data_IF_756567954011
#
_entry.id   IF_756567954011
#
_cell.length_a   1.000
_cell.length_b   1.000
_cell.length_c   1.000
_cell.angle_alpha   90.00
_cell.angle_beta   90.00
_cell.angle_gamma   90.00
#
_symmetry.space_group_name_H-M   'P 1'
#
loop_
_entity.id
_entity.type
_entity.pdbx_description
1 polymer ?
#
# COMPACT_ATOMS: atom_id res chain seq x y z
N UNK A 1 8.85 28.64 -5.55
CA UNK A 1 8.94 29.11 -4.24
C UNK A 1 8.63 28.06 -3.22
N UNK A 2 8.79 27.45 -2.14
CA UNK A 2 8.22 26.77 -1.61
C UNK A 2 7.09 27.29 -1.06
N UNK A 3 6.08 26.30 -0.58
CA UNK A 3 4.43 26.00 -0.18
C UNK A 3 4.93 25.96 1.01
N UNK A 4 3.78 26.63 1.49
CA UNK A 4 3.92 26.56 3.38
C UNK A 4 3.34 25.12 3.57
N UNK A 5 3.48 24.62 5.00
CA UNK A 5 3.48 23.55 5.25
C UNK A 5 1.74 23.23 4.91
N UNK A 6 0.65 23.58 5.26
CA UNK A 6 -0.46 23.48 4.72
C UNK A 6 -1.07 23.46 3.35
N UNK A 7 -0.75 24.43 2.81
CA UNK A 7 -0.41 24.03 1.13
C UNK A 7 0.09 22.81 0.60
N UNK A 8 1.16 22.77 1.00
CA UNK A 8 2.08 21.85 0.60
C UNK A 8 1.33 20.22 0.99
N UNK A 9 0.94 19.69 2.49
CA UNK A 9 0.22 19.01 2.63
C UNK A 9 -1.30 18.93 1.68
N UNK A 10 -2.16 19.78 1.69
CA UNK A 10 -2.93 19.38 0.85
C UNK A 10 -2.55 18.98 -0.55
N UNK A 11 -1.31 19.87 -0.94
CA UNK A 11 -0.83 18.66 -2.11
C UNK A 11 -0.10 17.69 -2.52
N UNK A 12 -0.09 17.19 -0.99
CA UNK A 12 0.49 15.63 -1.87
C UNK A 12 -0.79 14.85 -1.45
N UNK A 13 -1.80 15.28 -0.63
CA UNK A 13 -3.24 14.61 -0.92
C UNK A 13 -3.91 14.46 -1.63
N UNK A 14 -3.89 15.51 -2.76
CA UNK A 14 -4.65 15.90 -4.06
C UNK A 14 -3.61 14.72 -4.74
N UNK A 15 -2.09 14.76 -5.15
CA UNK A 15 -1.57 13.72 -5.49
C UNK A 15 -1.80 12.12 -5.39
N UNK A 16 -2.15 11.79 -4.13
CA UNK A 16 -2.45 10.28 -3.88
C UNK A 16 -4.12 10.10 -4.56
N UNK A 17 -4.81 10.84 -4.90
CA UNK A 17 -5.89 10.88 -5.32
C UNK A 17 -6.06 10.62 -7.12
N UNK A 18 -5.14 11.05 -7.21
CA UNK A 18 -4.53 11.26 -9.33
C UNK A 18 -4.81 9.96 -9.70
N UNK A 19 -4.08 9.02 -9.37
CA UNK A 19 -3.92 7.63 -9.60
C UNK A 19 -4.60 6.63 -9.24
N UNK A 20 -5.94 6.07 -9.10
CA UNK A 20 -6.71 5.24 -8.22
C UNK A 20 -6.34 3.89 -9.14
N UNK A 21 -6.27 2.58 -8.46
CA UNK A 21 -5.51 1.55 -9.21
C UNK A 21 -7.23 0.80 -8.86
N UNK A 22 -8.06 0.91 -8.53
CA UNK A 22 -9.63 0.08 -8.71
C UNK A 22 -9.91 0.99 -10.09
N UNK A 23 -9.67 1.91 -10.66
CA UNK A 23 -9.94 2.23 -12.23
C UNK A 23 -9.26 1.11 -13.16
N UNK A 24 -8.04 0.77 -12.89
CA UNK A 24 -7.60 -0.19 -13.94
C UNK A 24 -8.42 -1.44 -14.09
N UNK A 25 -8.41 -1.31 -15.68
CA UNK A 25 -9.42 -2.53 -16.15
C UNK A 25 -9.45 -4.17 -15.62
N UNK A 26 -7.92 -4.67 -15.28
CA UNK A 26 -8.43 -5.63 -14.32
C UNK A 26 -9.43 -5.72 -13.30
N UNK A 27 -9.96 -4.70 -12.46
CA UNK A 27 -10.98 -4.82 -11.41
C UNK A 27 -11.95 -5.04 -12.00
N UNK A 28 -12.48 -4.91 -13.82
CA UNK A 28 -13.33 -5.25 -14.28
C UNK A 28 -13.81 -6.72 -14.48
N UNK A 29 -12.67 -7.58 -15.22
CA UNK A 29 -12.56 -8.88 -14.80
C UNK A 29 -12.97 -9.61 -13.52
N UNK A 30 -11.98 -9.29 -12.28
CA UNK A 30 -12.06 -9.45 -11.20
C UNK A 30 -13.61 -9.29 -10.86
N UNK A 31 -14.17 -8.28 -11.24
CA UNK A 31 -15.44 -8.45 -10.17
C UNK A 31 -16.74 -8.64 -11.80
N UNK A 32 -15.98 -9.22 -12.48
CA UNK A 32 -17.46 -10.00 -13.16
C UNK A 32 -18.62 -10.58 -12.60
N UNK A 33 -19.53 -10.83 -13.34
CA UNK A 33 -20.37 -10.95 -12.49
C UNK A 33 -20.83 -12.90 -12.11
N UNK A 34 -19.49 -13.59 -12.68
CA UNK A 34 -19.45 -15.00 -11.93
C UNK A 34 -18.32 -15.19 -11.15
N UNK A 35 -17.68 -14.07 -11.25
CA UNK A 35 -15.94 -13.75 -10.48
C UNK A 35 -14.86 -14.57 -11.59
N UNK A 36 -13.78 -13.88 -11.55
CA UNK A 36 -12.62 -14.56 -11.82
C UNK A 36 -11.61 -15.03 -10.86
N UNK A 37 -12.14 -16.27 -10.26
CA UNK A 37 -10.89 -16.96 -8.97
C UNK A 37 -9.82 -16.95 -9.65
N UNK A 38 -9.73 -17.71 -10.43
CA UNK A 38 -8.33 -18.01 -11.53
C UNK A 38 -7.47 -16.78 -11.04
N UNK A 39 -7.80 -15.18 -11.62
CA UNK A 39 -7.10 -14.17 -12.23
C UNK A 39 -6.97 -13.46 -10.63
N UNK A 40 -7.88 -13.48 -9.98
CA UNK A 40 -7.88 -13.32 -8.27
C UNK A 40 -6.64 -14.01 -7.71
N UNK A 41 -6.43 -15.07 -8.04
CA UNK A 41 -5.38 -16.29 -7.01
C UNK A 41 -3.92 -15.37 -7.87
N UNK A 42 -3.96 -15.05 -8.65
CA UNK A 42 -2.85 -14.73 -9.28
C UNK A 42 -2.68 -13.08 -9.14
N UNK A 43 -3.52 -12.42 -8.53
CA UNK A 43 -3.70 -11.08 -8.34
C UNK A 43 -3.18 -11.29 -6.92
N UNK A 44 -3.59 -11.72 -6.07
CA UNK A 44 -3.65 -11.80 -4.67
C UNK A 44 -2.09 -12.52 -4.31
N UNK A 45 -1.47 -13.52 -5.08
CA UNK A 45 -0.21 -13.67 -5.13
C UNK A 45 1.20 -12.70 -5.04
N UNK A 46 0.60 -11.53 -6.37
CA UNK A 46 1.36 -11.02 -6.71
C UNK A 46 1.59 -9.49 -5.26
N UNK A 47 0.13 -9.44 -4.83
CA UNK A 47 -0.09 -8.30 -3.88
C UNK A 47 0.51 -8.74 -2.55
N UNK A 48 0.76 -10.47 -1.97
CA UNK A 48 1.33 -11.06 -1.38
C UNK A 48 2.55 -10.52 -1.42
N UNK A 49 3.03 -10.24 -2.16
CA UNK A 49 4.82 -9.58 -2.92
C UNK A 49 5.14 -8.29 -2.59
N UNK A 50 3.50 -7.29 -2.57
CA UNK A 50 4.33 -6.10 -1.63
C UNK A 50 4.23 -6.63 0.00
N UNK A 51 3.13 -7.14 0.41
CA UNK A 51 2.81 -7.23 2.04
C UNK A 51 4.11 -7.61 2.80
N UNK A 52 4.71 -8.79 2.17
CA UNK A 52 6.19 -9.45 3.11
C UNK A 52 7.28 -8.33 3.22
N UNK A 53 7.06 -7.23 2.32
CA UNK A 53 8.44 -6.07 2.44
C UNK A 53 7.56 -5.04 3.07
N UNK A 54 6.11 -4.96 3.75
CA UNK A 54 5.87 -3.50 4.53
C UNK A 54 6.37 -3.42 5.72
N UNK A 55 6.71 -4.15 6.15
CA UNK A 55 6.85 -4.12 7.78
C UNK A 55 8.36 -3.65 7.60
N UNK A 56 9.35 -3.83 6.72
CA UNK A 56 10.81 -3.42 6.73
C UNK A 56 10.81 -2.03 5.75
N UNK A 57 9.88 -1.44 4.89
CA UNK A 57 9.76 0.17 4.84
C UNK A 57 9.79 0.51 5.80
N UNK A 58 8.21 0.17 7.29
CA UNK A 58 8.22 1.21 8.42
C UNK A 58 9.49 1.18 9.19
N UNK A 59 10.34 -0.18 9.50
CA UNK A 59 11.49 -0.36 10.05
C UNK A 59 12.73 0.59 9.92
N UNK A 60 12.83 0.83 8.26
CA UNK A 60 13.64 2.24 8.08
C UNK A 60 13.09 3.28 7.94
N UNK A 61 11.56 3.55 8.09
CA UNK A 61 11.26 5.08 8.36
C UNK A 61 11.20 5.51 9.64
N UNK A 62 11.03 4.33 10.54
CA UNK A 62 11.34 4.80 12.49
C UNK A 62 12.61 4.42 12.36
N UNK A 63 13.84 3.78 11.70
CA UNK A 63 14.85 3.82 12.54
C UNK A 63 15.77 5.00 11.94
N UNK A 64 15.39 5.85 10.55
CA UNK A 64 15.84 7.01 10.06
C UNK A 64 15.01 8.29 10.32
N UNK A 65 14.32 7.99 10.74
CA UNK A 65 13.12 9.40 11.70
C UNK A 65 14.00 10.36 11.70
N UNK A 66 14.13 11.65 11.40
CA UNK A 66 14.77 13.25 11.63
C UNK A 66 14.04 13.83 12.35
N UNK A 67 12.55 13.42 12.39
CA UNK A 67 11.58 14.24 13.44
C UNK A 67 11.01 13.57 15.03
N UNK A 68 11.80 13.41 15.87
CA UNK A 68 11.24 12.90 16.95
C UNK A 68 10.18 12.96 17.23
N UNK A 69 9.34 13.84 16.80
CA UNK A 69 7.54 13.93 16.71
C UNK A 69 6.96 12.82 16.57
N UNK A 70 7.68 12.24 15.03
CA UNK A 70 6.70 11.13 14.68
C UNK A 70 7.22 9.90 14.65
N UNK A 71 8.36 9.57 15.51
CA UNK A 71 8.75 8.63 15.96
C UNK A 71 7.98 7.51 16.49
N UNK A 72 6.96 8.05 17.54
CA UNK A 72 5.67 7.52 17.96
C UNK A 72 5.11 6.56 17.52
N UNK A 73 4.54 7.26 16.30
CA UNK A 73 3.05 6.56 15.51
C UNK A 73 4.08 5.66 14.56
N UNK A 74 5.18 5.79 13.84
CA UNK A 74 6.11 4.68 13.14
C UNK A 74 5.75 3.89 13.89
N UNK A 75 6.78 4.01 15.22
CA UNK A 75 6.86 2.44 16.19
C UNK A 75 5.70 1.14 16.82
N UNK A 76 4.48 2.73 16.73
CA UNK A 76 3.05 2.27 16.94
C UNK A 76 2.50 1.42 15.48
N UNK A 77 3.05 1.59 14.06
CA UNK A 77 2.97 1.01 13.04
C UNK A 77 3.74 -0.16 12.54
N UNK A 78 4.87 0.17 13.56
CA UNK A 78 5.82 -1.25 13.30
C UNK A 78 5.24 -2.48 14.04
N UNK A 79 4.60 -1.92 15.21
CA UNK A 79 3.97 -2.99 16.15
C UNK A 79 2.38 -3.74 16.37
N UNK A 80 1.74 -2.57 15.27
CA UNK A 80 0.79 -3.27 14.60
C UNK A 80 1.09 -4.20 13.45
N UNK A 81 1.72 -3.23 12.69
CA UNK A 81 2.46 -4.78 11.05
C UNK A 81 2.49 -6.02 11.59
N UNK A 82 3.76 -6.17 12.89
CA UNK A 82 4.16 -7.39 13.44
C UNK A 82 3.28 -7.95 14.51
N UNK A 83 2.47 -7.60 15.02
CA UNK A 83 1.57 -8.23 16.16
C UNK A 83 0.00 -8.35 15.51
N UNK A 84 -0.54 -7.24 14.71
CA UNK A 84 -1.95 -7.29 15.03
C UNK A 84 -2.96 -6.90 16.47
N UNK A 85 -2.10 -6.37 17.36
CA UNK A 85 -2.31 -6.48 18.88
C UNK A 85 -3.48 -5.01 18.65
N UNK A 86 -3.41 -4.16 18.01
CA UNK A 86 -3.93 -2.81 18.36
C UNK A 86 -5.41 -2.91 17.80
N UNK A 87 -5.61 -3.63 16.24
CA UNK A 87 -6.33 -4.29 15.47
C UNK A 87 -7.10 -5.68 16.43
N UNK A 88 -6.35 -6.26 17.42
CA UNK A 88 -6.54 -7.45 17.77
C UNK A 88 -6.88 -8.55 16.84
N UNK A 89 -6.57 -8.88 15.83
CA UNK A 89 -6.01 -9.69 14.98
C UNK A 89 -4.71 -10.15 14.69
N UNK A 90 -4.58 -11.30 14.02
CA UNK A 90 -2.84 -11.57 13.46
C UNK A 90 -2.05 -10.70 12.94
N UNK A 91 -0.89 -10.75 12.68
CA UNK A 91 0.21 -9.59 12.16
C UNK A 91 -0.46 -9.63 10.23
N UNK A 92 0.04 -8.51 10.10
CA UNK A 92 -0.30 -8.24 8.59
C UNK A 92 -0.16 -9.07 7.59
N UNK A 93 0.84 -9.46 7.37
CA UNK A 93 1.61 -10.91 6.71
C UNK A 93 0.80 -12.26 6.88
N UNK A 94 0.19 -12.37 7.98
CA UNK A 94 -0.72 -13.73 8.18
C UNK A 94 -1.79 -13.18 8.15
N UNK A 95 -2.55 -12.22 7.92
CA UNK A 95 -3.71 -11.96 7.61
C UNK A 95 -3.63 -11.80 6.00
N UNK A 96 -2.79 -11.32 5.42
CA UNK A 96 -2.43 -11.73 3.57
C UNK A 96 -2.55 -13.18 3.17
N UNK A 97 -1.68 -14.47 4.18
CA UNK A 97 -1.68 -15.30 4.42
C UNK A 97 -3.29 -16.26 4.40
N UNK A 98 -3.71 -15.69 5.28
CA UNK A 98 -5.35 -16.38 5.51
C UNK A 98 -6.36 -16.01 4.12
N UNK A 99 -5.99 -14.63 3.74
CA UNK A 99 -6.51 -14.63 2.34
C UNK A 99 -6.07 -15.40 1.42
N UNK A 100 -5.49 -15.70 1.15
CA UNK A 100 -4.67 -16.76 -0.10
C UNK A 100 -5.19 -18.34 0.58
N UNK A 101 -4.90 -18.55 1.35
CA UNK A 101 -5.87 -19.86 2.09
C UNK A 101 -7.50 -19.90 1.77
N UNK A 102 -7.88 -18.99 1.79
CA UNK A 102 -9.07 -18.80 1.46
C UNK A 102 -9.68 -18.69 0.27
N UNK A 103 -8.65 -18.45 -0.75
CA UNK A 103 -8.33 -18.53 -2.23
C UNK A 103 -8.43 -20.06 -3.06
N UNK A 104 -7.98 -21.10 -2.05
CA UNK A 104 -7.48 -22.11 -2.04
C UNK A 104 -5.66 -21.70 -2.50
N UNK A 105 -5.10 -21.17 -2.34
CA UNK A 105 -3.57 -20.91 -2.69
C UNK A 105 -3.00 -21.76 -1.65
N UNK A 106 -2.17 -22.34 -1.79
CA UNK A 106 -1.27 -23.81 -0.46
C UNK A 106 0.03 -22.68 -0.68
N UNK A 107 0.65 -22.86 0.64
CA UNK A 107 1.59 -21.84 0.91
C UNK A 107 2.93 -22.64 0.36
N UNK A 108 2.86 -23.64 -0.42
CA UNK A 108 4.08 -24.20 -1.03
C UNK A 108 4.16 -22.88 -2.62
N UNK A 109 2.35 -22.89 -3.21
CA UNK A 109 2.27 -22.21 -4.41
C UNK A 109 2.92 -20.56 -4.07
N UNK A 110 2.34 -20.02 -3.02
CA UNK A 110 2.80 -18.75 -2.11
C UNK A 110 4.07 -18.16 -2.43
N UNK A 111 4.98 -19.76 -1.78
CA UNK A 111 6.44 -19.43 -1.82
C UNK A 111 7.15 -19.85 -3.13
N UNK A 112 6.57 -20.49 -4.08
CA UNK A 112 7.33 -20.72 -5.57
C UNK A 112 6.94 -18.94 -6.12
N UNK A 113 6.12 -18.25 -5.61
CA UNK A 113 5.67 -17.03 -6.71
C UNK A 113 6.72 -16.19 -6.74
N UNK A 114 7.14 -15.39 -8.07
CA UNK A 114 8.11 -14.23 -7.86
C UNK A 114 7.70 -13.51 -8.75
N UNK A 115 7.96 -12.14 -8.03
CA UNK A 115 7.31 -10.96 -8.24
C UNK A 115 7.59 -10.75 -9.86
N UNK A 116 6.42 -9.79 -10.61
CA UNK A 116 6.53 -9.77 -12.09
C UNK A 116 6.98 -8.64 -11.61
N UNK A 117 7.83 -8.16 -13.42
CA UNK A 117 8.51 -6.58 -13.30
C UNK A 117 8.44 -5.78 -12.95
N UNK A 118 7.17 -5.59 -12.84
CA UNK A 118 6.37 -3.88 -12.52
C UNK A 118 5.99 -3.84 -10.32
N UNK A 119 6.22 -5.34 -10.44
CA UNK A 119 5.61 -5.53 -8.96
C UNK A 119 7.00 -5.30 -8.11
N UNK A 120 8.24 -5.81 -8.70
CA UNK A 120 9.90 -6.26 -8.47
C UNK A 120 10.39 -4.67 -8.34
N UNK A 121 9.56 -3.52 -9.51
CA UNK A 121 10.15 -2.29 -9.30
C UNK A 121 9.42 -1.16 -8.60
N UNK A 122 8.42 -1.80 -8.17
CA UNK A 122 7.32 -1.17 -6.97
C UNK A 122 8.10 -1.59 -5.56
N UNK A 123 8.52 -2.93 -5.52
CA UNK A 123 9.17 -3.13 -4.30
C UNK A 123 10.64 -2.78 -4.01
N UNK A 124 11.15 -2.37 -5.52
CA UNK A 124 12.74 -1.81 -5.04
C UNK A 124 13.03 -0.34 -5.21
N UNK A 125 11.99 0.25 -5.66
CA UNK A 125 11.78 1.82 -5.40
C UNK A 125 11.41 2.53 -4.26
N UNK A 126 10.93 1.97 -3.24
CA UNK A 126 10.34 1.97 -2.14
C UNK A 126 11.44 1.61 -1.18
N UNK A 127 11.95 0.32 -1.45
CA UNK A 127 13.26 -0.29 -0.36
C UNK A 127 14.63 0.46 -0.76
N UNK A 128 14.70 1.11 -1.89
CA UNK A 128 15.58 1.85 -2.40
C UNK A 128 15.76 3.32 -1.86
N UNK A 129 14.65 3.76 -1.30
CA UNK A 129 13.84 4.76 -0.65
C UNK A 129 14.49 5.15 0.62
N UNK A 130 13.55 4.00 1.60
CA UNK A 130 13.87 3.72 3.08
C UNK A 130 15.04 3.48 3.66
N UNK A 131 15.58 2.98 2.55
CA UNK A 131 17.16 2.61 3.20
C UNK A 131 18.43 3.71 2.83
N UNK A 132 18.19 4.57 2.40
CA UNK A 132 18.74 5.75 2.48
C UNK A 132 18.52 6.94 3.13
N UNK A 133 19.05 7.53 4.13
CA UNK A 133 18.74 8.51 5.11
C UNK A 133 18.81 9.87 3.86
N UNK A 134 19.36 9.83 3.03
CA UNK A 134 19.29 11.41 2.16
C UNK A 134 18.35 11.13 1.54
N UNK A 135 17.24 10.40 1.33
CA UNK A 135 15.88 10.30 0.00
C UNK A 135 15.06 9.96 1.48
N UNK A 136 14.82 10.43 2.52
CA UNK A 136 13.99 9.87 3.53
C UNK A 136 12.80 10.57 2.84
N UNK A 137 12.45 11.84 2.64
CA UNK A 137 11.31 12.59 2.68
C UNK A 137 10.93 12.12 1.05
N UNK A 138 11.28 11.28 0.18
CA UNK A 138 10.83 10.43 -0.66
C UNK A 138 10.23 8.96 0.07
N UNK A 139 11.46 8.24 0.90
CA UNK A 139 10.78 7.34 1.26
C UNK A 139 9.65 7.31 2.04
N UNK A 140 9.40 8.18 2.78
CA UNK A 140 7.92 8.66 3.97
C UNK A 140 6.90 8.93 3.01
N UNK A 141 6.68 9.69 1.88
CA UNK A 141 5.95 10.81 0.76
C UNK A 141 5.51 8.61 -0.19
N UNK A 142 6.24 7.85 -0.49
CA UNK A 142 6.22 6.74 -1.18
C UNK A 142 5.52 5.37 -0.01
N UNK A 143 5.72 5.26 1.31
CA UNK A 143 5.38 4.46 1.73
C UNK A 143 4.36 5.13 2.86
N UNK A 144 4.30 6.04 3.57
CA UNK A 144 3.08 6.64 4.70
C UNK A 144 1.97 6.81 3.67
N UNK A 145 2.46 7.56 2.63
CA UNK A 145 1.46 8.55 2.30
C UNK A 145 0.72 7.33 0.70
N UNK A 146 1.72 7.46 -0.25
CA UNK A 146 1.08 6.74 -1.29
C UNK A 146 1.21 5.06 -1.04
N UNK A 147 1.69 4.25 -0.74
CA UNK A 147 1.47 2.94 -0.31
C UNK A 147 0.28 2.47 0.48
N UNK A 148 0.27 3.26 1.50
CA UNK A 148 -1.28 2.77 2.44
C UNK A 148 -2.10 3.46 1.76
N UNK A 149 -2.23 5.10 1.43
CA UNK A 149 -3.33 5.19 0.57
C UNK A 149 -3.88 4.58 -0.54
N UNK A 150 -3.48 3.71 -1.16
CA UNK A 150 -3.52 3.13 -2.07
C UNK A 150 -4.63 1.48 -1.57
N UNK A 151 -4.82 1.72 -0.49
CA UNK A 151 -5.97 0.63 0.21
C UNK A 151 -6.83 1.43 0.50
N UNK A 152 -7.19 2.42 0.58
CA UNK A 152 -8.61 3.42 1.21
C UNK A 152 -8.95 3.51 -0.28
N UNK A 153 -9.07 3.22 -1.19
CA UNK A 153 -9.13 3.60 -2.57
C UNK A 153 -11.08 2.79 -2.16
N UNK A 154 -12.21 3.53 -2.96
CA UNK A 154 -13.18 2.86 -3.47
C UNK A 154 -13.84 3.12 -4.45
N UNK A 155 -14.66 2.36 -4.98
CA UNK A 155 -15.65 2.19 -6.30
C UNK A 155 -16.96 2.03 -5.76
N UNK A 156 -17.44 2.99 -6.37
CA UNK A 156 -19.20 3.40 -5.97
C UNK A 156 -19.27 3.47 -4.72
N UNK A 157 -18.51 3.77 -3.40
CA UNK A 157 -18.61 3.47 -1.97
C UNK A 157 -17.92 2.22 -1.80
N UNK A 158 -17.88 1.74 -2.05
CA UNK A 158 -17.45 -0.31 -1.59
C UNK A 158 -15.73 0.11 -1.88
N UNK A 159 -15.62 -0.47 -0.55
CA UNK A 159 -14.21 -0.96 -0.45
C UNK A 159 -14.27 -2.08 -0.98
N UNK A 160 -12.47 -2.66 -0.96
CA UNK A 160 -12.25 -3.80 -1.60
C UNK A 160 -12.49 -5.21 -1.08
N UNK A 161 -12.91 -4.92 0.49
CA UNK A 161 -13.27 -6.19 1.18
C UNK A 161 -15.04 -6.09 0.62
N UNK A 162 -15.79 -5.14 0.69
CA UNK A 162 -17.25 -5.46 0.17
C UNK A 162 -17.40 -6.36 -1.20
N UNK A 163 -15.99 -5.38 -2.39
CA UNK A 163 -16.22 -5.62 -3.83
C UNK A 163 -16.09 -7.79 -3.86
N UNK A 164 -14.53 -7.74 -3.27
CA UNK A 164 -14.62 -9.32 -3.11
C UNK A 164 -15.52 -10.11 -2.01
N UNK A 165 -16.02 -9.75 -0.88
CA UNK A 165 -17.04 -10.12 -0.15
C UNK A 165 -18.09 -10.67 -1.43
N UNK A 166 -18.67 -9.63 -1.69
CA UNK A 166 -19.95 -9.83 -2.55
C UNK A 166 -19.60 -10.77 -4.20
N UNK A 167 -18.19 -10.56 -4.50
CA UNK A 167 -18.21 -11.59 -5.78
C UNK A 167 -17.42 -12.71 -5.51
N UNK A 168 -17.41 -12.81 -4.74
CA UNK A 168 -16.39 -14.36 -3.98
C UNK A 168 -16.98 -15.13 -3.15
N UNK A 169 -17.62 -14.49 -2.31
CA UNK A 169 -18.63 -15.23 -1.67
C UNK A 169 -17.50 -15.84 -0.02
N UNK A 170 -16.40 -14.46 -0.38
CA UNK A 170 -15.50 -14.47 0.85
C UNK A 170 -16.52 -14.50 2.17
N UNK A 171 -16.17 -14.71 3.46
CA UNK A 171 -16.29 -13.94 4.55
C UNK A 171 -15.94 -13.23 5.17
N UNK A 172 -16.19 -12.37 6.36
CA UNK A 172 -15.43 -11.23 7.05
C UNK A 172 -13.88 -11.83 7.26
N UNK A 173 -14.07 -13.07 8.21
CA UNK A 173 -12.98 -13.39 8.11
C UNK A 173 -11.44 -13.91 7.02
N UNK A 174 -11.72 -14.26 5.90
CA UNK A 174 -11.21 -14.00 4.91
C UNK A 174 -10.80 -12.47 4.70
N UNK A 175 -11.75 -11.83 4.87
CA UNK A 175 -11.06 -10.34 4.32
C UNK A 175 -10.43 -9.75 5.16
N UNK A 176 -10.19 -9.96 6.68
CA UNK A 176 -9.58 -9.43 7.70
C UNK A 176 -8.58 -8.30 7.56
N UNK A 177 -7.45 -8.78 6.00
CA UNK A 177 -6.08 -8.25 5.72
C UNK A 177 -7.02 -6.32 4.93
N UNK A 178 -7.69 -6.57 4.03
CA UNK A 178 -8.25 -5.56 3.51
C UNK A 178 -9.24 -4.82 4.47
N UNK A 179 -9.93 -5.43 5.01
CA UNK A 179 -10.74 -4.42 6.44
C UNK A 179 -10.05 -3.40 7.37
N UNK A 180 -8.90 -3.90 8.29
CA UNK A 180 -7.95 -3.68 8.87
C UNK A 180 -7.31 -2.53 8.37
N UNK A 181 -6.79 -2.55 6.87
CA UNK A 181 -6.08 -1.61 5.86
C UNK A 181 -7.41 -0.69 5.97
N UNK A 182 -8.39 -0.97 5.57
CA UNK A 182 -9.22 0.19 4.76
C UNK A 182 -9.47 1.05 6.40
N UNK A 183 -9.49 0.40 7.50
CA UNK A 183 -9.32 1.37 8.52
C UNK A 183 -8.02 1.75 9.16
N UNK A 184 -7.26 1.19 9.19
CA UNK A 184 -6.28 1.99 9.85
C UNK A 184 -5.11 2.81 8.85
N UNK A 185 -5.06 2.45 8.03
CA UNK A 185 -4.51 3.73 6.68
C UNK A 185 -4.97 4.49 6.95
N UNK A 186 -6.11 5.25 7.23
CA UNK A 186 -6.81 6.81 7.53
C UNK A 186 -5.58 7.16 8.25
N UNK A 187 -5.27 6.32 9.41
CA UNK A 187 -4.65 7.23 10.37
C UNK A 187 -3.46 7.20 10.20
N UNK A 188 -2.76 6.39 9.44
CA UNK A 188 -1.33 6.12 8.56
C UNK A 188 -0.74 7.04 7.93
N UNK A 189 -1.85 7.13 6.80
CA UNK A 189 -1.96 8.28 6.03
C UNK A 189 -1.88 10.05 6.24
N UNK A 190 -3.03 9.74 7.13
CA UNK A 190 -2.64 11.36 8.11
C UNK A 190 -1.17 11.55 8.66
N UNK A 191 -0.65 11.14 9.70
CA UNK A 191 0.95 10.59 10.10
C UNK A 191 1.41 10.89 8.86
N UNK A 192 1.41 10.45 7.77
CA UNK A 192 2.70 10.19 6.72
C UNK A 192 2.53 12.04 5.87
N UNK A 193 1.42 12.49 5.91
CA UNK A 193 1.28 13.70 5.34
C UNK A 193 1.80 14.61 6.26
N UNK A 194 1.36 14.81 7.41
CA UNK A 194 1.94 15.11 8.87
C UNK A 194 3.37 15.21 8.65
N UNK A 195 4.07 13.81 8.71
CA UNK A 195 5.71 14.07 8.67
C UNK A 195 6.21 14.04 7.36
N UNK A 196 6.07 14.34 6.18
CA UNK A 196 6.44 14.68 4.85
C UNK A 196 5.96 16.38 4.68
N UNK A 197 5.01 16.85 5.20
CA UNK A 197 4.69 18.21 5.13
C UNK A 197 5.84 18.96 6.34
N UNK A 198 6.28 18.69 7.46
CA UNK A 198 6.73 19.06 8.61
C UNK A 198 8.42 18.74 7.96
N UNK A 199 9.08 17.92 7.35
CA UNK A 199 10.13 17.20 6.78
C UNK A 199 10.36 18.28 5.66
N UNK A 200 9.58 18.65 4.77
CA UNK A 200 10.21 19.05 3.51
C UNK A 200 9.68 20.89 3.35
N UNK A 201 10.96 21.46 3.92
CA UNK A 201 11.04 22.86 3.96
C UNK A 201 11.65 23.80 3.08
N UNK A 202 11.68 22.57 1.79
CA UNK A 202 12.32 23.79 0.57
C UNK A 202 11.70 23.07 -0.31
N UNK A 203 12.18 24.13 -1.75
CA UNK A 203 11.23 23.62 -2.82
C UNK A 203 11.19 22.47 -3.56
N UNK A 204 12.49 21.99 -3.71
CA UNK A 204 13.19 20.91 -3.57
C UNK A 204 12.90 19.56 -3.27
N UNK A 205 12.49 20.09 -1.89
CA UNK A 205 12.15 18.46 -1.07
C UNK A 205 10.51 18.17 -1.27
N UNK A 206 9.83 19.85 -1.37
CA UNK A 206 8.54 19.67 -1.84
C UNK A 206 8.11 19.17 -3.05
N UNK A 207 9.05 19.03 -4.04
CA UNK A 207 8.83 18.64 -5.75
C UNK A 207 9.03 17.59 -5.38
N UNK A 208 10.41 16.67 -5.12
CA UNK A 208 10.99 15.15 -4.76
C UNK A 208 9.60 14.43 -4.24
N UNK A 209 9.15 15.06 -3.32
CA UNK A 209 8.25 14.23 -2.00
C UNK A 209 7.05 14.33 -3.06
N UNK A 210 6.45 15.52 -4.06
CA UNK A 210 5.03 15.34 -4.60
C UNK A 210 5.00 14.02 -5.96
N UNK A 211 6.53 13.95 -6.16
CA UNK A 211 6.99 13.49 -7.86
C UNK A 211 7.23 11.81 -6.76
N UNK A 212 7.48 12.02 -5.17
CA UNK A 212 7.76 10.16 -5.02
C UNK A 212 5.60 9.85 -4.78
N UNK A 213 5.24 10.46 -4.06
CA UNK A 213 3.32 10.08 -4.18
C UNK A 213 3.43 9.72 -5.54
N UNK A 214 2.97 10.31 -6.58
CA UNK A 214 2.63 10.13 -7.86
C UNK A 214 3.48 9.21 -8.76
N UNK A 215 4.43 9.38 -8.78
CA UNK A 215 5.69 8.09 -9.10
C UNK A 215 5.23 6.90 -8.76
N UNK A 216 5.03 6.36 -7.17
CA UNK A 216 4.44 5.24 -6.74
C UNK A 216 2.86 5.01 -6.95
N UNK A 217 2.52 5.75 -7.18
CA UNK A 217 0.51 5.83 -7.77
C UNK A 217 0.68 5.36 -8.72
N UNK A 218 1.62 5.39 -9.91
CA UNK A 218 2.01 5.03 -11.21
C UNK A 218 2.23 3.87 -11.49
N UNK A 219 3.18 2.99 -10.38
CA UNK A 219 4.36 2.09 -10.44
C UNK A 219 2.87 1.09 -9.63
N UNK A 220 2.36 1.42 -8.80
CA UNK A 220 1.30 0.56 -8.47
C UNK A 220 -0.07 0.49 -9.51
N UNK A 221 -0.61 0.82 -10.56
CA UNK A 221 -1.37 1.31 -11.43
C UNK A 221 -0.25 -0.01 -12.79
N UNK A 222 1.05 0.72 -12.86
CA UNK A 222 1.96 -0.37 -13.96
C UNK A 222 1.95 -2.06 -13.05
N UNK A 223 1.57 -2.46 -12.12
CA UNK A 223 1.76 -3.18 -11.58
C UNK A 223 0.03 -3.83 -11.55
N UNK A 224 -0.55 -3.45 -11.65
CA UNK A 224 -2.14 -4.21 -12.59
C UNK A 224 -1.73 -4.03 -13.66
N UNK A 225 -1.68 -3.34 -14.27
CA UNK A 225 -1.15 -3.22 -16.23
C UNK A 225 -0.46 -4.82 -16.64
N UNK A 226 0.96 -4.53 -15.84
CA UNK A 226 1.92 -6.34 -15.89
C UNK A 226 1.19 -7.36 -15.73
N UNK A 227 0.15 -7.24 -14.52
CA UNK A 227 -0.84 -8.21 -14.51
C UNK A 227 -1.87 -8.37 -15.59
N UNK A 228 -2.56 -7.53 -16.02
CA UNK A 228 -3.20 -7.68 -16.85
C UNK A 228 -2.59 -8.01 -18.45
N UNK A 229 -1.77 -8.27 -19.01
CA UNK A 229 -0.92 -8.61 -19.97
C UNK A 229 -0.39 -9.63 -19.78
N UNK A 230 -0.07 -10.15 -18.27
CA UNK A 230 0.33 -11.40 -17.95
C UNK A 230 -0.74 -12.79 -18.34
N UNK A 231 -1.98 -12.05 -17.54
CA UNK A 231 -3.24 -12.93 -17.41
C UNK A 231 -4.15 -12.75 -18.25
N UNK A 232 -4.84 -12.00 -18.42
CA UNK A 232 -5.68 -11.11 -19.32
C UNK A 232 -5.55 -11.23 -21.05
#
# INVERSE_FOLDING_TARGET
MAMDTKDFRDALEQKLHHHLTLSHPIFRELLSPEGNIELLRKVALQGYQLTKYFLSYVENLFFYCPLPSHKRALITNCFEEETGRLSRTDNHVVLMQNFLRALGISDSERELEKPLPATKELIEYRLNAVKNPAKYHIGAAAVMIASEGQNLETVAGDARHVLLGRAYGLTENDLLFFSVHQKEDVGHVNEGLDLVSELCTTEDMQREALEAVDHTCRLFYAMYEDMYRSYC
#
